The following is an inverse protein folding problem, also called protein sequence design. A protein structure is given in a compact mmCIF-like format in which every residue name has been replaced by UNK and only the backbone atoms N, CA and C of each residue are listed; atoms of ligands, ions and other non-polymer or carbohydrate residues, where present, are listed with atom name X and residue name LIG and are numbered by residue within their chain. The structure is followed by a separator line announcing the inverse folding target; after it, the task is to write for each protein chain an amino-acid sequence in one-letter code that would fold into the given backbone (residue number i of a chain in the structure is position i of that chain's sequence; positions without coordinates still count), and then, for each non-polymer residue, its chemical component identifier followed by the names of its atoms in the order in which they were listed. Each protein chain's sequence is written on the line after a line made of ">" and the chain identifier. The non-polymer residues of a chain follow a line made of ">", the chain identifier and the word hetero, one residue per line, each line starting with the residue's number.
data_IF_385830106449
#
_entry.id   IF_385830106449
#
_cell.length_a   1.000
_cell.length_b   1.000
_cell.length_c   1.000
_cell.angle_alpha   90.00
_cell.angle_beta   90.00
_cell.angle_gamma   90.00
#
_symmetry.space_group_name_H-M   'P 1'
#
loop_
_entity.id
_entity.type
_entity.pdbx_description
1 polymer ?
#
# COMPACT_ATOMS: atom_id res chain seq x y z
N UNK A 1 -1.01 -11.71 5.21
CA UNK A 1 -1.38 -10.91 5.32
C UNK A 1 -2.71 -10.91 3.52
N UNK A 2 -3.52 -11.57 3.37
CA UNK A 2 -4.37 -11.19 2.44
C UNK A 2 -6.07 -10.76 3.28
N UNK A 3 -6.09 -9.43 3.43
CA UNK A 3 -7.50 -9.13 4.00
C UNK A 3 -7.59 -7.71 4.04
N UNK A 4 -9.03 -7.35 3.88
CA UNK A 4 -9.27 -5.76 3.20
C UNK A 4 -8.54 -5.15 4.38
N UNK A 5 -7.68 -3.80 3.92
CA UNK A 5 -6.83 -2.80 4.83
C UNK A 5 -6.87 -1.44 4.27
N UNK A 6 -6.36 -0.72 4.61
CA UNK A 6 -6.44 0.78 3.79
C UNK A 6 -5.70 1.17 3.49
N UNK A 7 -5.44 1.92 2.01
CA UNK A 7 -4.20 2.51 1.24
C UNK A 7 -3.44 2.80 2.15
N UNK A 8 -3.37 3.76 3.28
CA UNK A 8 -2.33 4.21 3.65
C UNK A 8 -1.52 3.01 4.82
N UNK A 9 -1.93 2.15 5.12
CA UNK A 9 -1.47 1.17 5.23
C UNK A 9 -0.16 0.20 4.47
N UNK A 10 -0.34 0.42 3.19
CA UNK A 10 0.60 0.16 2.34
C UNK A 10 1.77 0.95 2.21
N UNK A 11 1.27 2.36 2.34
CA UNK A 11 2.56 2.85 2.46
C UNK A 11 3.47 3.38 3.64
N UNK A 12 2.88 3.00 4.67
CA UNK A 12 3.64 2.39 6.03
C UNK A 12 4.69 1.25 5.52
N UNK A 13 3.92 -0.13 5.58
CA UNK A 13 4.55 -1.00 5.31
C UNK A 13 5.87 -1.05 4.07
N UNK A 14 5.65 -0.20 2.81
CA UNK A 14 6.84 -0.05 2.04
C UNK A 14 7.72 0.81 2.96
N UNK A 15 7.68 1.84 3.61
CA UNK A 15 8.48 2.22 4.48
C UNK A 15 9.57 1.44 5.62
N UNK A 16 8.38 0.71 6.19
CA UNK A 16 8.66 0.17 7.19
C UNK A 16 9.53 -0.98 7.36
N UNK A 17 9.39 -1.67 6.04
CA UNK A 17 9.79 -2.30 5.28
C UNK A 17 11.12 -2.66 4.17
N UNK A 18 11.38 -1.10 4.09
CA UNK A 18 12.23 -1.00 3.22
C UNK A 18 12.39 -1.73 1.89
N UNK A 19 10.48 -1.65 1.22
CA UNK A 19 10.76 -2.12 0.15
C UNK A 19 10.86 -1.12 -1.50
N UNK A 20 11.23 -1.83 -2.33
CA UNK A 20 11.36 -0.68 -3.24
C UNK A 20 10.11 -0.45 -4.00
N UNK A 21 9.00 -1.28 -3.45
CA UNK A 21 7.82 -0.82 -3.55
C UNK A 21 6.30 -1.31 -3.18
N UNK A 22 5.57 -1.02 -3.60
CA UNK A 22 4.27 -1.93 -3.03
C UNK A 22 2.62 -1.50 -3.98
N UNK A 23 2.25 -2.84 -4.71
CA UNK A 23 0.68 -2.07 -5.14
C UNK A 23 -0.03 -2.76 -4.26
N UNK A 24 -1.58 -1.62 -4.42
CA UNK A 24 -2.97 -2.25 -3.84
C UNK A 24 -3.87 -2.71 -5.17
N UNK A 25 -4.68 -3.47 -5.27
CA UNK A 25 -5.32 -3.44 -5.90
C UNK A 25 -6.83 -2.74 -5.23
N UNK A 26 -7.37 -1.95 -6.07
CA UNK A 26 -8.90 -1.13 -5.50
C UNK A 26 -9.12 -0.10 -6.25
N UNK A 27 -9.92 0.18 -6.07
CA UNK A 27 -10.99 1.27 -7.41
C UNK A 27 -11.45 2.06 -6.50
N UNK A 28 -10.88 2.84 -5.08
CA UNK A 28 -11.13 3.60 -4.35
C UNK A 28 -12.25 3.62 -4.00
N UNK A 29 -13.37 4.92 -4.35
CA UNK A 29 -14.72 4.94 -4.68
C UNK A 29 -15.38 4.58 -5.85
N UNK A 30 -15.06 4.38 -6.65
CA UNK A 30 -15.96 3.51 -7.94
C UNK A 30 -16.87 2.88 -7.82
N UNK A 31 -17.32 2.82 -8.65
CA UNK A 31 -18.91 1.80 -9.00
C UNK A 31 -18.04 0.22 -8.82
N UNK A 32 -18.83 -0.52 -8.06
CA UNK A 32 -18.22 -1.93 -7.92
C UNK A 32 -17.78 -2.65 -9.17
N UNK A 33 -17.73 -2.43 -10.42
CA UNK A 33 -17.88 -3.34 -11.65
C UNK A 33 -16.17 -2.25 -12.11
N UNK A 34 -15.53 -1.33 -11.52
CA UNK A 34 -14.01 -0.99 -11.70
C UNK A 34 -13.25 -1.69 -10.84
N UNK A 35 -12.23 -1.83 -11.18
CA UNK A 35 -11.35 -2.41 -10.95
C UNK A 35 -10.05 -1.36 -10.87
N UNK A 36 -8.70 -1.11 -10.17
CA UNK A 36 -7.72 -0.34 -10.38
C UNK A 36 -6.57 -0.74 -9.28
N UNK A 37 -5.50 -0.04 -9.55
CA UNK A 37 -4.35 -0.39 -8.75
C UNK A 37 -3.35 1.03 -8.20
N UNK A 38 -3.71 1.02 -7.53
CA UNK A 38 -2.05 1.83 -6.37
C UNK A 38 -0.91 1.53 -6.68
N UNK A 39 0.23 2.49 -6.91
CA UNK A 39 1.28 1.89 -7.09
C UNK A 39 1.83 2.66 -6.37
N UNK A 40 2.58 2.50 -4.88
CA UNK A 40 3.63 3.22 -4.00
C UNK A 40 5.27 2.78 -4.53
N UNK A 41 6.07 3.58 -4.10
CA UNK A 41 7.76 3.77 -4.68
C UNK A 41 8.42 3.58 -3.37
N UNK A 42 9.51 2.76 -3.25
CA UNK A 42 10.31 3.63 -1.87
C UNK A 42 11.91 2.54 -1.99
N UNK A 43 11.99 2.31 -0.75
CA UNK A 43 13.66 1.37 -0.96
C UNK A 43 14.64 1.92 -2.87
N UNK A 44 15.12 1.61 -2.71
CA UNK A 44 16.23 1.72 -3.80
C UNK A 44 15.54 2.58 -5.46
N UNK A 45 14.51 2.35 -5.36
CA UNK A 45 13.72 2.75 -6.41
C UNK A 45 13.33 4.11 -6.74
N UNK A 46 13.54 4.70 -5.64
CA UNK A 46 13.23 6.85 -5.35
C UNK A 46 14.07 6.93 -4.35
N UNK A 47 14.28 8.40 -4.73
CA UNK A 47 15.13 8.83 -3.53
C UNK A 47 14.58 9.12 -2.04
N UNK A 48 15.21 9.63 -1.06
CA UNK A 48 14.39 9.26 0.34
C UNK A 48 13.00 10.42 0.39
N UNK A 49 13.41 11.29 -0.16
CA UNK A 49 12.02 12.27 -0.02
C UNK A 49 10.75 11.88 -0.64
N UNK A 50 11.32 10.68 -1.77
CA UNK A 50 10.11 9.84 -2.36
C UNK A 50 9.44 8.55 -1.62
N UNK A 51 10.14 8.40 -0.42
CA UNK A 51 10.02 6.67 -0.27
C UNK A 51 8.37 6.93 0.33
N UNK A 52 7.63 6.06 0.46
CA UNK A 52 6.17 5.95 0.56
C UNK A 52 5.13 6.86 0.16
N UNK A 53 5.40 7.32 -1.11
CA UNK A 53 4.81 8.28 -2.12
C UNK A 53 4.07 6.88 -2.93
N UNK A 54 2.64 7.57 -3.15
CA UNK A 54 2.28 7.50 -4.64
C UNK A 54 2.98 7.34 -6.07
N UNK A 55 2.94 6.53 -6.75
CA UNK A 55 3.69 6.92 -8.00
C UNK A 55 3.40 8.25 -9.05
N UNK A 56 4.54 8.78 -9.15
CA UNK A 56 4.35 9.99 -10.45
C UNK A 56 5.27 10.01 -11.32
N UNK A 57 5.75 11.46 -11.80
CA UNK A 57 6.08 11.10 -12.84
C UNK A 57 7.80 11.45 -12.22
N UNK A 58 8.69 11.01 -13.17
CA UNK A 58 8.82 10.53 -14.36
C UNK A 58 8.65 8.79 -14.14
N UNK A 59 8.15 7.85 -12.98
CA UNK A 59 8.25 6.61 -12.63
C UNK A 59 7.13 5.78 -13.32
N UNK A 60 5.42 7.09 -13.49
CA UNK A 60 4.55 6.46 -14.26
C UNK A 60 4.88 6.38 -15.59
N UNK A 61 5.42 6.65 -16.39
CA UNK A 61 5.58 6.40 -17.81
C UNK A 61 6.78 5.28 -18.35
N UNK A 62 7.20 5.02 -17.09
CA UNK A 62 8.70 4.15 -17.01
C UNK A 62 7.93 2.74 -16.94
N UNK A 63 7.10 3.06 -15.63
CA UNK A 63 6.30 1.94 -15.42
C UNK A 63 5.25 1.72 -16.61
N UNK A 64 4.60 2.21 -17.19
CA UNK A 64 3.83 2.09 -18.81
C UNK A 64 4.61 1.48 -19.17
N UNK A 65 5.87 1.87 -19.91
CA UNK A 65 6.66 1.12 -21.18
C UNK A 65 7.20 0.16 -20.91
N UNK A 66 7.48 -0.32 -19.65
CA UNK A 66 7.50 -1.71 -18.49
C UNK A 66 6.66 -2.65 -18.90
N UNK A 67 5.31 -2.44 -18.17
CA UNK A 67 4.06 -3.18 -19.11
C UNK A 67 3.89 -3.52 -20.53
N UNK A 68 4.25 -2.20 -20.87
CA UNK A 68 4.11 -2.02 -22.90
C UNK A 68 5.04 -3.35 -23.51
N UNK A 69 6.25 -3.45 -22.87
CA UNK A 69 7.28 -4.29 -23.56
C UNK A 69 7.06 -5.93 -22.72
N UNK A 70 6.40 -6.10 -21.88
CA UNK A 70 5.90 -7.82 -21.26
C UNK A 70 4.99 -8.52 -22.73
N UNK A 71 4.28 -7.91 -23.42
CA UNK A 71 3.64 -8.19 -24.64
C UNK A 71 2.34 -8.90 -24.08
N UNK A 72 1.93 -9.95 -24.54
CA UNK A 72 0.37 -10.64 -24.79
C UNK A 72 0.46 -11.16 -23.02
N UNK A 73 -0.81 -10.61 -22.62
CA UNK A 73 -1.11 -10.93 -21.01
C UNK A 73 -1.09 -12.38 -20.38
N UNK A 74 -1.34 -13.51 -21.63
CA UNK A 74 -1.55 -14.93 -21.59
C UNK A 74 -0.18 -15.58 -21.67
N UNK A 75 0.71 -14.74 -21.95
CA UNK A 75 2.26 -15.07 -21.67
C UNK A 75 2.83 -15.10 -20.62
N UNK A 76 2.19 -14.37 -20.00
CA UNK A 76 3.36 -13.96 -18.66
C UNK A 76 2.61 -15.07 -17.76
N UNK A 77 3.59 -16.29 -17.18
CA UNK A 77 3.82 -17.14 -16.44
C UNK A 77 3.88 -16.42 -14.90
N UNK A 78 2.75 -16.85 -14.33
CA UNK A 78 2.31 -16.40 -12.37
C UNK A 78 3.17 -17.63 -11.89
N UNK A 79 3.80 -16.51 -10.35
CA UNK A 79 4.67 -17.25 -9.98
C UNK A 79 3.50 -18.33 -8.94
N UNK A 80 4.09 -19.46 -9.14
CA UNK A 80 3.23 -20.62 -7.80
C UNK A 80 3.87 -20.62 -6.32
N UNK A 81 4.89 -20.04 -6.53
CA UNK A 81 5.65 -19.66 -5.06
C UNK A 81 6.88 -18.65 -4.84
N UNK A 82 7.51 -18.48 -3.93
CA UNK A 82 8.55 -17.41 -4.02
C UNK A 82 8.04 -16.28 -2.88
N UNK A 83 7.05 -15.91 -2.58
CA UNK A 83 6.40 -14.82 -1.63
C UNK A 83 6.53 -14.86 -0.45
N UNK A 84 6.03 -14.19 0.21
CA UNK A 84 6.42 -14.28 1.79
C UNK A 84 4.87 -13.48 2.42
N UNK A 85 4.22 -14.05 2.91
CA UNK A 85 2.75 -13.33 3.32
C UNK A 85 3.18 -12.42 4.51
N UNK A 86 3.05 -11.43 4.62
CA UNK A 86 2.97 -10.45 5.77
C UNK A 86 2.12 -11.08 6.94
N UNK A 87 3.12 -10.59 8.67
CA UNK A 87 2.02 -11.36 9.40
C UNK A 87 1.12 -9.74 9.92
N UNK A 88 0.07 -10.33 10.67
CA UNK A 88 -0.98 -9.44 10.83
C UNK A 88 -0.81 -8.30 11.70
N UNK A 89 0.84 -8.68 12.71
CA UNK A 89 1.46 -7.42 13.25
C UNK A 89 1.59 -6.01 12.28
N UNK A 90 1.77 -6.10 11.53
CA UNK A 90 2.28 -5.00 10.55
C UNK A 90 0.88 -3.97 10.49
N UNK A 91 -0.23 -4.62 11.02
CA UNK A 91 -1.77 -3.86 11.33
C UNK A 91 -1.33 -2.80 12.50
N UNK A 92 -0.93 -3.33 13.54
CA UNK A 92 -0.93 -3.26 15.16
C UNK A 92 0.24 -2.28 15.11
N UNK A 93 1.21 -2.59 14.09
CA UNK A 93 2.52 -1.62 14.09
C UNK A 93 2.08 -0.05 13.56
N UNK A 94 1.04 -0.32 12.60
CA UNK A 94 0.93 1.22 11.79
C UNK A 94 -0.28 1.85 12.89
N UNK A 95 -1.03 1.24 13.44
CA UNK A 95 -2.06 1.59 14.70
C UNK A 95 -1.25 2.40 15.79
N UNK A 96 -0.40 2.02 16.30
CA UNK A 96 0.71 2.51 16.74
C UNK A 96 1.09 3.12 16.51
N UNK A 97 1.88 3.22 15.10
CA UNK A 97 2.25 4.22 14.41
C UNK A 97 1.45 5.71 14.15
N UNK A 98 0.40 5.39 13.98
CA UNK A 98 -0.95 6.55 14.18
C UNK A 98 -1.54 7.02 14.89
N UNK A 99 -1.48 6.21 16.21
CA UNK A 99 -1.95 6.73 17.99
C UNK A 99 -0.49 7.58 18.40
N UNK A 100 0.39 7.41 18.10
CA UNK A 100 1.68 8.02 18.26
C UNK A 100 1.74 9.50 17.94
N UNK A 101 1.61 9.64 16.43
CA UNK A 101 0.76 10.82 16.34
C UNK A 101 0.07 11.68 16.67
N UNK A 102 -0.67 11.51 17.79
CA UNK A 102 -1.56 12.30 18.47
C UNK A 102 -1.32 13.49 19.47
N UNK A 103 -1.36 14.23 19.37
CA UNK A 103 -1.12 15.92 20.33
C UNK A 103 -2.06 15.40 21.47
N UNK A 104 -1.41 14.29 22.87
CA UNK A 104 -2.30 14.38 23.85
C UNK A 104 -2.04 15.72 24.75
N UNK A 105 -0.87 16.22 24.37
CA UNK A 105 -0.76 17.67 25.41
C UNK A 105 -2.07 18.45 25.51
N UNK A 106 -1.95 18.78 23.84
CA UNK A 106 -3.27 19.90 23.54
C UNK A 106 -4.67 19.22 23.63
N UNK A 107 -4.83 18.21 23.03
CA UNK A 107 -6.10 17.40 23.33
C UNK A 107 -5.84 16.00 23.96
N UNK A 108 -6.29 16.04 25.36
CA UNK A 108 -5.81 15.00 26.14
C UNK A 108 -7.36 14.00 25.87
N UNK A 109 -7.47 12.85 26.74
CA UNK A 109 -8.33 12.13 26.20
C UNK A 109 -9.91 12.57 26.56
N UNK A 110 -10.75 12.55 26.48
CA UNK A 110 -12.40 12.89 26.45
C UNK A 110 -13.11 11.45 26.66
N UNK A 111 -14.42 11.34 27.31
CA UNK A 111 -15.34 10.47 27.05
C UNK A 111 -16.17 11.53 25.80
N UNK A 112 -15.40 10.76 24.85
CA UNK A 112 -16.34 11.15 23.22
C UNK A 112 -17.28 10.00 23.14
N UNK A 113 -18.48 9.78 22.66
CA UNK A 113 -19.37 8.90 21.81
C UNK A 113 -18.76 9.24 20.34
N UNK A 114 -18.44 7.66 19.77
CA UNK A 114 -17.50 7.68 18.43
C UNK A 114 -19.13 6.92 18.05
N UNK A 115 -19.18 7.14 16.25
CA UNK A 115 -19.45 6.36 15.77
C UNK A 115 -18.95 6.53 14.29
N UNK A 116 -18.73 5.18 13.86
CA UNK A 116 -17.62 4.97 12.31
C UNK A 116 -18.23 3.96 12.00
N UNK A 117 -18.27 4.62 10.10
CA UNK A 117 -19.04 3.58 9.69
C UNK A 117 -17.98 3.51 8.46
N UNK A 118 -16.75 2.02 8.60
CA UNK A 118 -16.15 1.87 7.89
C UNK A 118 -16.32 1.78 6.39
N UNK A 119 -15.55 2.21 4.72
CA UNK A 119 -15.84 1.65 3.81
C UNK A 119 -14.43 0.94 3.46
N UNK A 120 -14.52 -0.27 3.41
CA UNK A 120 -13.24 -1.86 3.32
C UNK A 120 -12.92 -1.22 1.45
N UNK A 121 -11.52 -1.13 1.34
CA UNK A 121 -10.89 -1.53 0.25
C UNK A 121 -9.71 -3.38 0.48
N UNK A 122 -9.28 -3.39 -0.58
CA UNK A 122 -8.89 -4.83 -0.42
C UNK A 122 -6.99 -4.57 -1.13
N UNK A 123 -5.96 -4.91 0.46
CA UNK A 123 -4.79 -5.37 -0.52
C UNK A 123 -4.61 -6.80 -1.05
N UNK A 124 -4.15 -6.60 -2.26
CA UNK A 124 -3.38 -7.69 -2.67
C UNK A 124 -1.93 -7.80 -2.77
N UNK A 125 -1.59 -8.34 -1.62
CA UNK A 125 -0.13 -9.05 -1.79
C UNK A 125 0.74 -8.30 -2.14
N UNK A 126 1.68 -7.65 -0.87
CA UNK A 126 2.52 -6.98 -0.89
C UNK A 126 3.83 -7.73 -0.88
N UNK A 127 4.57 -7.54 -2.33
CA UNK A 127 6.15 -8.15 -2.33
C UNK A 127 7.10 -7.22 -2.23
N UNK A 128 7.71 -7.38 -1.07
CA UNK A 128 9.14 -6.15 -0.69
C UNK A 128 10.18 -7.03 -1.52
N UNK A 129 10.75 -6.13 -2.66
CA UNK A 129 11.42 -6.42 -3.47
C UNK A 129 12.65 -5.91 -2.79
N UNK A 130 13.42 -7.00 -1.79
CA UNK A 130 14.52 -6.40 -1.08
C UNK A 130 16.21 -6.56 -1.96
#
# INVERSE_FOLDING_TARGET
>A
MPSALPTPLLAYAVRSLDCDGGVMVTASHNPPQDNGYKVYLGGRAVEESGRGSQIVAPYDSQIAASIEAVGPLDSIQLAESGWTELPASITGEYEAAMAGLADVENFPARGLKIVLTPCMAWVVRLRCLC
#
